data_IF_170698193328
#
_entry.id   IF_170698193328
#
_cell.length_a   1.000
_cell.length_b   1.000
_cell.length_c   1.000
_cell.angle_alpha   90.00
_cell.angle_beta   90.00
_cell.angle_gamma   90.00
#
_symmetry.space_group_name_H-M   'P 1'
#
loop_
_entity.id
_entity.type
_entity.pdbx_description
1 polymer ?
#
# COMPACT_ATOMS: atom_id res chain seq x y z
N UNK A 1 -12.88 -12.68 -18.54
CA UNK A 1 -14.35 -11.74 -18.19
C UNK A 1 -13.69 -10.45 -18.23
N UNK A 2 -13.65 -9.87 -19.00
CA UNK A 2 -13.11 -8.47 -19.19
C UNK A 2 -12.61 -8.14 -20.56
N UNK A 3 -11.97 -9.24 -21.42
CA UNK A 3 -11.88 -8.91 -23.00
C UNK A 3 -12.83 -8.86 -24.09
N UNK A 4 -13.88 -8.51 -23.33
CA UNK A 4 -15.53 -8.23 -24.00
C UNK A 4 -15.53 -6.70 -24.54
N UNK A 5 -15.40 -6.36 -25.31
CA UNK A 5 -15.51 -5.05 -25.67
C UNK A 5 -16.44 -4.18 -24.53
N UNK A 6 -17.92 -4.81 -24.95
CA UNK A 6 -18.97 -4.33 -24.32
C UNK A 6 -19.43 -4.57 -22.78
N UNK A 7 -18.64 -5.39 -22.48
CA UNK A 7 -18.79 -5.82 -21.03
C UNK A 7 -17.93 -4.70 -19.86
N UNK A 8 -16.65 -4.41 -20.89
CA UNK A 8 -15.79 -3.32 -20.42
C UNK A 8 -16.04 -1.79 -20.67
N UNK A 9 -17.06 -1.89 -21.31
CA UNK A 9 -17.47 -0.39 -21.89
C UNK A 9 -18.94 -0.47 -20.53
N UNK A 10 -19.67 -1.22 -20.08
CA UNK A 10 -20.78 -0.97 -19.10
C UNK A 10 -19.99 -1.03 -17.72
N UNK A 11 -18.63 -1.67 -17.53
CA UNK A 11 -18.33 -1.88 -15.79
C UNK A 11 -17.38 0.06 -15.91
N UNK A 12 -16.82 0.59 -16.85
CA UNK A 12 -16.02 1.59 -16.68
C UNK A 12 -17.29 2.68 -16.56
N UNK A 13 -18.22 2.60 -17.34
CA UNK A 13 -19.34 3.63 -17.42
C UNK A 13 -20.23 3.22 -16.81
N UNK A 14 -21.35 2.42 -16.95
CA UNK A 14 -22.70 2.00 -16.24
C UNK A 14 -22.64 1.94 -15.24
N UNK A 15 -21.98 0.95 -15.01
CA UNK A 15 -21.41 0.70 -13.44
C UNK A 15 -20.71 2.10 -12.49
N UNK A 16 -19.62 2.74 -12.95
CA UNK A 16 -19.16 3.23 -11.92
C UNK A 16 -20.24 4.56 -11.68
N UNK A 17 -20.93 5.18 -12.61
CA UNK A 17 -22.05 5.71 -12.93
C UNK A 17 -23.42 5.33 -11.64
N UNK A 18 -23.31 4.45 -11.70
CA UNK A 18 -24.20 3.85 -10.82
C UNK A 18 -23.65 3.73 -9.04
N UNK A 19 -22.47 3.34 -9.23
CA UNK A 19 -21.66 3.32 -7.74
C UNK A 19 -21.73 4.99 -7.14
N UNK A 20 -21.45 5.86 -8.00
CA UNK A 20 -21.40 7.17 -7.76
C UNK A 20 -22.99 7.82 -7.19
N UNK A 21 -23.89 7.14 -8.46
CA UNK A 21 -25.23 7.62 -7.59
C UNK A 21 -25.53 7.03 -6.45
N UNK A 22 -25.45 5.72 -5.67
CA UNK A 22 -25.95 5.47 -5.10
C UNK A 22 -24.91 5.45 -3.62
N UNK A 23 -24.01 6.60 -3.72
CA UNK A 23 -22.99 6.72 -2.73
C UNK A 23 -21.97 5.66 -2.07
N UNK A 24 -21.45 5.36 -2.95
CA UNK A 24 -20.79 4.15 -2.32
C UNK A 24 -19.39 4.85 -2.27
N UNK A 25 -18.93 4.51 -1.30
CA UNK A 25 -17.49 4.89 -1.03
C UNK A 25 -16.29 3.21 -1.65
N UNK A 26 -15.63 3.39 -2.22
CA UNK A 26 -14.82 2.25 -2.60
C UNK A 26 -13.52 2.98 -1.23
N UNK A 27 -13.20 1.40 -1.18
CA UNK A 27 -12.02 0.90 -0.43
C UNK A 27 -10.88 0.52 -0.79
N UNK A 28 -10.21 0.80 -1.92
CA UNK A 28 -9.18 -0.26 -2.89
C UNK A 28 -8.27 -0.82 -1.70
N UNK A 29 -8.18 -1.75 -1.36
CA UNK A 29 -6.70 -2.86 -0.87
C UNK A 29 -5.53 -3.24 -2.27
N UNK A 30 -5.40 -2.18 -2.80
CA UNK A 30 -4.44 -3.15 -4.22
C UNK A 30 -3.05 -3.53 -3.81
N UNK A 31 -2.51 -3.07 -2.73
CA UNK A 31 -1.04 -3.02 -2.05
C UNK A 31 -1.00 -5.07 -1.80
N UNK A 32 -1.95 -5.88 -1.23
CA UNK A 32 -1.70 -6.69 -0.85
C UNK A 32 -1.99 -8.18 -1.68
N UNK A 33 -2.81 -7.28 -3.30
CA UNK A 33 -3.03 -8.13 -4.00
C UNK A 33 -2.51 -7.96 -5.25
N UNK A 34 -1.39 -7.04 -5.31
CA UNK A 34 -0.21 -7.08 -6.16
C UNK A 34 0.62 -7.86 -6.18
N UNK A 35 1.04 -8.55 -5.19
CA UNK A 35 2.06 -9.60 -5.13
C UNK A 35 1.94 -10.95 -6.27
N UNK A 36 0.20 -11.42 -6.70
CA UNK A 36 -0.26 -12.45 -7.23
C UNK A 36 0.58 -11.56 -8.74
N UNK A 37 0.23 -10.35 -8.81
CA UNK A 37 1.14 -9.83 -10.59
C UNK A 37 2.59 -10.36 -11.13
N UNK A 38 3.62 -10.44 -9.58
CA UNK A 38 4.89 -11.03 -9.66
C UNK A 38 5.17 -11.33 -8.67
N UNK A 39 5.07 -12.43 -7.84
CA UNK A 39 5.10 -13.87 -7.03
C UNK A 39 6.61 -13.50 -6.82
N UNK A 40 7.19 -13.79 -7.20
CA UNK A 40 8.74 -13.67 -7.32
C UNK A 40 9.59 -12.65 -6.74
N UNK A 41 9.17 -11.64 -7.31
CA UNK A 41 9.84 -10.14 -6.88
C UNK A 41 9.35 -10.24 -5.40
N UNK A 42 7.71 -9.91 -5.23
CA UNK A 42 7.65 -9.98 -3.77
C UNK A 42 7.90 -11.28 -2.68
N UNK A 43 8.24 -11.92 -2.92
CA UNK A 43 9.05 -12.74 -1.60
C UNK A 43 10.69 -12.10 -1.84
N UNK A 44 11.35 -11.25 -2.28
CA UNK A 44 12.24 -10.89 -2.88
C UNK A 44 12.10 -9.30 -1.86
N UNK A 45 11.73 -8.57 -1.65
CA UNK A 45 10.79 -6.96 -1.25
C UNK A 45 11.89 -7.10 0.10
N UNK A 46 13.00 -6.01 0.14
CA UNK A 46 13.88 -5.68 1.17
C UNK A 46 14.02 -5.70 2.78
N UNK A 47 12.71 -5.14 2.52
CA UNK A 47 12.31 -5.35 4.02
C UNK A 47 11.82 -6.57 4.80
N UNK A 48 11.47 -7.62 3.72
CA UNK A 48 11.29 -8.92 5.04
C UNK A 48 12.42 -9.61 5.66
N UNK A 49 13.68 -9.18 5.59
CA UNK A 49 14.72 -9.21 5.80
C UNK A 49 14.54 -8.56 7.67
N UNK A 50 14.20 -7.08 7.29
CA UNK A 50 14.66 -6.67 8.32
C UNK A 50 13.25 -5.87 9.24
N UNK A 51 11.96 -5.81 8.37
CA UNK A 51 11.31 -5.34 9.18
C UNK A 51 9.46 -6.20 9.07
N UNK A 52 9.71 -7.36 8.59
CA UNK A 52 8.69 -8.76 8.38
C UNK A 52 8.80 -9.79 9.65
N UNK A 53 8.11 -9.41 10.54
CA UNK A 53 8.31 -10.81 11.60
C UNK A 53 7.56 -12.24 10.78
N UNK A 54 8.39 -12.54 11.85
CA UNK A 54 8.41 -14.72 11.25
C UNK A 54 7.16 -14.66 11.17
N UNK A 55 6.23 -14.67 12.26
CA UNK A 55 4.86 -15.62 12.15
C UNK A 55 4.54 -14.84 10.94
N UNK A 56 4.52 -13.66 10.49
CA UNK A 56 3.60 -13.13 8.87
C UNK A 56 4.23 -13.83 7.78
N UNK A 57 5.79 -13.77 7.81
CA UNK A 57 6.43 -14.43 6.89
C UNK A 57 6.07 -15.94 6.50
N UNK A 58 5.74 -16.83 7.57
CA UNK A 58 5.21 -18.05 7.61
C UNK A 58 3.23 -18.14 7.66
N UNK A 59 3.15 -17.17 7.81
CA UNK A 59 1.51 -17.11 7.49
C UNK A 59 1.59 -17.50 5.89
N UNK A 60 1.99 -16.42 5.09
CA UNK A 60 2.27 -16.22 3.56
C UNK A 60 2.51 -17.33 2.73
N UNK A 61 3.32 -18.05 3.47
CA UNK A 61 3.79 -19.70 2.71
C UNK A 61 2.64 -19.64 1.82
N UNK A 62 3.15 -20.44 0.73
CA UNK A 62 1.85 -21.18 -0.26
C UNK A 62 0.91 -22.39 0.82
N UNK A 63 -0.08 -22.56 0.62
CA UNK A 63 -0.61 -23.19 1.19
C UNK A 63 -1.89 -23.95 1.19
N UNK A 64 -2.52 -25.03 0.55
CA UNK A 64 -3.82 -24.75 0.18
C UNK A 64 -5.15 -24.98 1.80
N UNK A 65 -4.66 -25.03 2.64
CA UNK A 65 -5.36 -24.66 4.09
C UNK A 65 -5.74 -23.65 4.62
N UNK A 66 -4.34 -22.35 4.10
CA UNK A 66 -4.31 -20.68 4.80
C UNK A 66 -5.24 -20.27 3.82
N UNK A 67 -5.88 -19.35 4.65
CA UNK A 67 -6.26 -18.04 3.54
C UNK A 67 -5.47 -17.42 2.82
N UNK A 68 -5.68 -16.79 1.81
CA UNK A 68 -4.95 -15.48 0.80
C UNK A 68 -3.73 -16.45 0.65
N UNK A 69 -3.75 -17.58 0.72
CA UNK A 69 -1.98 -18.41 0.66
C UNK A 69 -2.12 -19.24 -0.76
N UNK A 70 -2.80 -19.18 -1.67
CA UNK A 70 -3.06 -19.93 -3.15
C UNK A 70 -1.98 -19.48 -4.25
N UNK A 71 -0.74 -19.18 -3.72
CA UNK A 71 0.03 -19.14 -4.46
C UNK A 71 0.79 -20.24 -4.89
N UNK A 72 0.53 -21.37 -4.51
CA UNK A 72 1.14 -22.82 -5.03
C UNK A 72 1.13 -23.46 -6.34
N UNK A 73 1.84 -23.91 -7.03
CA UNK A 73 1.31 -23.60 -8.44
C UNK A 73 0.67 -22.54 -9.33
N UNK A 74 1.17 -21.09 -8.84
CA UNK A 74 1.09 -19.80 -9.38
C UNK A 74 1.90 -20.27 -10.79
N UNK A 75 1.05 -19.95 -11.89
CA UNK A 75 1.88 -20.37 -13.22
C UNK A 75 1.72 -18.83 -13.90
N UNK A 76 2.58 -18.13 -14.60
CA UNK A 76 2.50 -17.64 -15.34
C UNK A 76 1.77 -16.79 -16.38
N UNK A 77 0.82 -17.77 -16.65
CA UNK A 77 -0.52 -17.68 -17.14
C UNK A 77 -1.30 -17.26 -15.98
N UNK A 78 -1.33 -17.59 -14.65
CA UNK A 78 -2.30 -17.07 -13.86
C UNK A 78 -1.77 -15.42 -13.74
N UNK A 79 -0.56 -15.19 -13.42
CA UNK A 79 0.30 -13.59 -13.47
C UNK A 79 -0.07 -12.76 -14.64
N UNK A 80 0.08 -13.26 -15.51
CA UNK A 80 -0.58 -12.47 -16.53
C UNK A 80 -2.36 -11.96 -16.43
N UNK A 81 -3.01 -13.09 -16.26
CA UNK A 81 -4.38 -12.82 -15.91
C UNK A 81 -5.08 -12.01 -14.67
N UNK A 82 -4.32 -12.26 -13.76
CA UNK A 82 -4.06 -11.03 -12.53
C UNK A 82 -3.94 -9.96 -12.91
N UNK A 83 -2.67 -9.64 -13.60
CA UNK A 83 -2.22 -8.46 -14.17
C UNK A 83 -3.23 -8.03 -14.84
N UNK A 84 -4.01 -8.12 -16.10
CA UNK A 84 -5.54 -7.80 -16.78
C UNK A 84 -6.34 -7.26 -15.53
N UNK A 85 -6.76 -8.60 -14.89
CA UNK A 85 -7.85 -8.01 -13.56
C UNK A 85 -7.27 -6.51 -12.97
N UNK A 86 -6.37 -6.44 -12.32
CA UNK A 86 -5.56 -5.60 -11.56
C UNK A 86 -5.59 -4.09 -11.93
N UNK A 87 -5.55 -4.08 -13.55
CA UNK A 87 -5.39 -2.86 -14.27
C UNK A 87 -6.70 -2.39 -14.76
N UNK A 88 -7.17 -3.49 -15.24
CA UNK A 88 -9.28 -3.29 -15.35
C UNK A 88 -9.93 -2.90 -13.84
N UNK A 89 -9.54 -3.23 -12.25
CA UNK A 89 -9.82 -2.68 -11.20
C UNK A 89 -9.22 -1.35 -11.31
N UNK A 90 -8.01 -0.83 -11.37
CA UNK A 90 -7.08 0.04 -12.13
C UNK A 90 -8.26 1.41 -12.10
N UNK A 91 -8.75 0.99 -13.88
CA UNK A 91 -9.15 1.73 -14.15
C UNK A 91 -10.81 2.01 -13.38
N UNK A 92 -11.56 1.07 -12.84
CA UNK A 92 -12.90 1.46 -12.41
C UNK A 92 -12.33 2.33 -11.45
N UNK A 93 -11.39 2.19 -10.49
CA UNK A 93 -11.21 3.43 -9.12
C UNK A 93 -11.10 4.64 -10.02
N UNK A 94 -10.31 4.20 -11.16
CA UNK A 94 -10.05 5.93 -11.55
C UNK A 94 -11.41 6.37 -12.30
N UNK A 95 -12.31 5.77 -12.65
CA UNK A 95 -13.40 6.21 -13.51
C UNK A 95 -14.83 6.07 -12.59
N UNK A 96 -14.48 6.03 -10.99
CA UNK A 96 -15.20 5.87 -10.21
C UNK A 96 -14.44 7.38 -9.54
N UNK A 97 -13.58 7.53 -9.49
CA UNK A 97 -13.07 8.97 -8.47
C UNK A 97 -13.17 10.15 -9.52
N UNK A 98 -12.98 10.23 -10.72
CA UNK A 98 -13.25 10.84 -12.02
C UNK A 98 -14.63 11.94 -11.66
N UNK A 99 -15.51 10.86 -11.73
CA UNK A 99 -17.08 11.06 -11.66
C UNK A 99 -17.51 11.59 -10.20
N UNK A 100 -16.62 12.31 -9.12
CA UNK A 100 -16.86 12.26 -8.03
C UNK A 100 -17.16 11.72 -7.01
N UNK A 101 -16.89 9.80 -7.35
CA UNK A 101 -17.07 9.46 -6.19
C UNK A 101 -16.23 9.19 -5.57
N UNK A 102 -16.61 8.61 -4.33
CA UNK A 102 -15.85 8.86 -2.42
C UNK A 102 -14.88 7.86 -2.86
N UNK A 103 -13.58 7.68 -2.97
CA UNK A 103 -12.18 7.12 -2.83
C UNK A 103 -11.30 6.87 -1.46
N UNK A 104 -11.83 5.95 -0.32
CA UNK A 104 -11.07 6.03 0.88
C UNK A 104 -10.11 4.99 0.76
N UNK A 105 -9.56 4.53 1.86
CA UNK A 105 -7.79 3.75 2.04
C UNK A 105 -7.81 2.54 2.78
N UNK A 106 -7.52 1.46 1.92
CA UNK A 106 -7.01 0.38 2.87
C UNK A 106 -6.27 -0.34 2.37
N UNK A 107 -5.48 -1.25 3.01
CA UNK A 107 -4.47 -1.99 2.11
C UNK A 107 -5.08 -3.22 2.46
N UNK A 108 -5.10 -4.02 3.05
CA UNK A 108 -5.48 -5.48 3.88
C UNK A 108 -4.06 -5.72 4.40
N UNK A 109 -3.49 -5.13 5.01
CA UNK A 109 -1.57 -5.22 5.83
C UNK A 109 -1.67 -6.32 5.87
N UNK A 110 -0.38 -6.90 6.01
CA UNK A 110 -0.15 -7.97 6.96
C UNK A 110 -0.37 -9.66 5.84
N UNK A 111 -1.39 -9.00 5.13
CA UNK A 111 -1.72 -10.81 3.61
C UNK A 111 -0.83 -10.20 2.64
N UNK A 112 -0.84 -11.09 1.70
CA UNK A 112 0.03 -11.84 0.80
C UNK A 112 1.47 -11.45 0.41
N UNK A 113 2.36 -10.90 1.31
CA UNK A 113 3.27 -10.41 1.39
C UNK A 113 3.39 -9.14 1.39
N UNK A 114 2.20 -8.43 1.26
CA UNK A 114 2.29 -7.17 2.15
C UNK A 114 3.30 -6.85 3.61
N UNK A 115 3.90 -6.01 4.04
CA UNK A 115 4.20 -5.68 5.12
C UNK A 115 3.95 -4.84 5.75
N UNK A 116 3.29 -4.55 6.62
CA UNK A 116 2.57 -3.64 7.84
C UNK A 116 3.55 -2.24 7.74
N UNK A 117 2.57 -1.49 7.42
CA UNK A 117 3.18 0.22 7.22
C UNK A 117 4.07 0.41 6.11
N UNK A 118 4.43 -0.90 4.97
CA UNK A 118 5.47 -0.55 3.70
C UNK A 118 4.12 -0.54 3.07
N UNK A 119 3.51 -1.61 3.00
CA UNK A 119 2.11 -1.84 1.79
C UNK A 119 1.29 -0.72 2.11
N UNK A 120 1.21 -0.02 3.11
CA UNK A 120 0.34 1.37 2.93
C UNK A 120 1.10 2.26 1.96
N UNK A 121 2.29 2.48 2.34
CA UNK A 121 3.14 3.52 1.58
C UNK A 121 2.75 2.97 -0.16
N UNK A 122 3.07 1.83 -0.06
CA UNK A 122 2.83 0.86 -1.68
C UNK A 122 1.15 1.28 -2.12
N UNK A 123 0.37 0.67 -1.35
CA UNK A 123 -1.38 1.53 -1.57
C UNK A 123 -1.19 3.22 -1.87
N UNK A 124 -1.05 4.18 -1.58
CA UNK A 124 -0.67 5.34 -1.98
C UNK A 124 0.05 5.32 -3.47
N UNK A 125 0.87 4.85 -3.88
CA UNK A 125 1.69 4.25 -5.32
C UNK A 125 0.67 3.81 -6.15
N UNK A 126 0.18 2.46 -5.69
CA UNK A 126 -1.13 2.06 -6.72
C UNK A 126 -2.65 3.05 -6.98
N UNK A 127 -2.66 2.98 -6.03
CA UNK A 127 -3.97 4.59 -6.36
C UNK A 127 -3.40 5.18 -7.29
N UNK A 128 -2.33 6.13 -7.16
CA UNK A 128 -1.59 6.78 -7.95
C UNK A 128 -1.60 6.39 -9.51
N UNK A 129 -1.01 4.77 -9.41
CA UNK A 129 -1.13 3.97 -10.76
C UNK A 129 -2.55 4.17 -11.20
N UNK A 130 -3.57 3.83 -10.38
CA UNK A 130 -4.77 3.75 -11.35
C UNK A 130 -4.69 4.88 -12.30
N UNK A 131 -4.44 5.94 -11.84
CA UNK A 131 -4.42 7.58 -12.63
C UNK A 131 -5.34 8.77 -12.03
N UNK A 132 -5.68 8.43 -10.71
CA UNK A 132 -5.99 9.64 -9.29
C UNK A 132 -4.93 10.73 -9.45
N UNK A 133 -5.21 11.83 -9.02
CA UNK A 133 -4.05 13.02 -8.99
C UNK A 133 -3.35 12.65 -7.65
N UNK A 134 -2.31 13.02 -7.25
CA UNK A 134 -1.33 12.69 -5.93
C UNK A 134 -2.04 13.53 -4.82
N UNK A 135 -3.05 14.66 -4.98
CA UNK A 135 -3.65 15.30 -3.70
C UNK A 135 -4.52 14.20 -3.54
N UNK A 136 -5.27 13.74 -4.66
CA UNK A 136 -6.59 12.89 -4.48
C UNK A 136 -6.24 12.11 -3.73
N UNK A 137 -5.50 11.21 -4.04
CA UNK A 137 -4.56 10.08 -3.29
C UNK A 137 -4.07 10.44 -2.01
N UNK A 138 -3.72 11.79 -1.61
CA UNK A 138 -3.81 12.13 0.03
C UNK A 138 -5.04 12.10 0.56
N UNK A 139 -5.69 13.23 0.12
CA UNK A 139 -7.32 12.92 0.12
C UNK A 139 -7.70 12.00 0.82
N UNK A 140 -7.84 10.81 -0.34
CA UNK A 140 -8.09 9.48 -0.27
C UNK A 140 -8.14 8.74 1.28
N UNK A 141 -6.07 8.87 1.43
CA UNK A 141 -5.83 8.34 2.60
C UNK A 141 -6.14 9.15 4.22
N UNK A 142 -6.31 10.33 3.81
CA UNK A 142 -7.04 11.39 4.99
C UNK A 142 -8.44 11.36 5.07
N UNK A 143 -8.52 12.82 4.47
CA UNK A 143 -9.66 13.21 5.07
C UNK A 143 -11.01 12.38 4.31
N UNK A 144 -11.20 11.69 3.66
CA UNK A 144 -12.25 10.69 3.07
C UNK A 144 -12.02 9.12 3.82
N UNK A 145 -10.74 8.61 4.19
CA UNK A 145 -11.12 7.78 5.05
C UNK A 145 -11.62 7.97 6.41
N UNK A 146 -11.52 9.06 7.00
CA UNK A 146 -11.92 9.84 8.24
C UNK A 146 -13.14 9.89 8.04
N UNK A 147 -13.88 10.47 6.99
CA UNK A 147 -15.54 10.53 6.51
C UNK A 147 -15.82 8.50 6.63
N UNK A 148 -15.32 8.18 6.18
CA UNK A 148 -15.92 6.80 6.00
C UNK A 148 -15.77 6.00 7.21
N UNK A 149 -14.58 6.39 8.06
CA UNK A 149 -15.38 5.92 9.53
C UNK A 149 -15.29 6.50 10.73
N UNK A 150 -16.27 7.70 10.02
CA UNK A 150 -17.47 8.45 10.66
C UNK A 150 -16.53 9.21 12.02
N UNK A 151 -15.47 9.76 11.66
CA UNK A 151 -14.64 10.51 12.46
C UNK A 151 -14.06 12.01 12.09
N UNK A 152 -15.10 12.70 11.92
CA UNK A 152 -14.95 14.09 11.45
C UNK A 152 -13.83 14.77 11.71
N UNK A 153 -13.09 15.11 12.67
CA UNK A 153 -12.23 15.87 12.97
C UNK A 153 -10.95 14.67 13.01
N UNK A 154 -10.35 14.08 12.23
CA UNK A 154 -9.17 13.42 11.47
C UNK A 154 -9.10 13.76 10.36
N UNK A 155 -7.53 13.72 9.87
CA UNK A 155 -7.80 13.70 7.93
C UNK A 155 -7.15 15.05 7.64
N UNK A 156 -7.48 15.54 8.38
CA UNK A 156 -7.21 17.25 7.84
C UNK A 156 -5.94 17.80 9.17
N UNK A 157 -5.45 18.69 8.81
CA UNK A 157 -4.88 20.07 9.67
C UNK A 157 -5.25 21.38 9.81
N UNK A 158 -6.50 21.15 10.59
CA UNK A 158 -7.06 22.80 10.75
C UNK A 158 -7.51 22.73 12.83
N UNK A 159 -7.80 23.72 12.93
CA UNK A 159 -7.82 24.36 14.28
C UNK A 159 -9.19 23.51 14.42
N UNK A 160 -9.22 22.49 15.82
CA UNK A 160 -10.38 21.60 16.39
C UNK A 160 -10.05 20.06 15.78
N UNK A 161 -9.30 20.00 15.30
CA UNK A 161 -8.85 18.78 14.78
C UNK A 161 -7.94 18.09 15.69
N UNK A 162 -8.31 16.63 15.82
CA UNK A 162 -6.72 16.05 16.66
C UNK A 162 -5.79 16.30 16.00
N UNK A 163 -5.11 16.41 17.22
CA UNK A 163 -3.60 16.33 16.46
C UNK A 163 -2.45 15.05 15.93
N UNK A 164 -3.17 14.33 15.27
CA UNK A 164 -2.46 12.87 13.92
C UNK A 164 -2.01 13.76 12.99
N UNK A 165 -0.90 13.72 13.13
CA UNK A 165 0.32 14.39 11.73
C UNK A 165 1.27 13.70 11.66
N UNK A 166 1.91 13.54 10.19
CA UNK A 166 3.06 12.84 9.84
C UNK A 166 3.90 14.55 9.61
N UNK A 167 5.31 14.52 10.22
CA UNK A 167 6.24 15.18 9.85
C UNK A 167 6.94 14.32 8.94
N UNK A 168 7.51 15.17 7.61
CA UNK A 168 8.13 14.09 6.76
C UNK A 168 9.32 15.42 5.79
N UNK A 169 10.59 14.26 6.27
CA UNK A 169 11.52 15.25 5.00
C UNK A 169 11.05 15.29 3.22
N UNK A 170 10.29 15.89 2.47
CA UNK A 170 9.91 16.32 1.77
C UNK A 170 8.55 16.24 1.52
N UNK A 171 8.06 16.47 0.27
CA UNK A 171 6.47 16.82 0.29
C UNK A 171 5.90 15.48 -0.04
N UNK A 172 5.24 14.87 0.36
CA UNK A 172 4.67 13.27 -0.07
C UNK A 172 3.96 13.51 -1.18
N UNK A 173 3.26 14.79 -1.50
CA UNK A 173 2.42 15.25 -2.92
C UNK A 173 3.43 14.71 -4.18
N UNK A 174 4.74 15.52 -3.93
CA UNK A 174 5.92 15.31 -5.14
C UNK A 174 6.32 14.33 -5.54
N UNK A 175 6.52 12.68 -4.03
CA UNK A 175 6.72 11.93 -4.14
C UNK A 175 6.39 10.80 -2.70
N UNK A 176 5.61 10.01 -3.05
CA UNK A 176 5.07 8.98 -1.63
C UNK A 176 6.55 8.80 -1.37
N UNK A 177 7.25 7.93 -1.83
CA UNK A 177 8.55 7.29 -1.47
C UNK A 177 9.03 8.26 -0.06
N UNK A 178 9.06 9.86 -0.18
CA UNK A 178 9.44 10.31 1.25
C UNK A 178 8.45 9.87 2.27
N UNK A 179 7.72 9.02 2.82
CA UNK A 179 6.95 8.27 3.81
C UNK A 179 7.71 7.15 3.98
N UNK A 180 8.53 7.01 3.15
CA UNK A 180 9.57 5.07 4.01
C UNK A 180 10.32 5.77 5.00
N UNK A 181 10.44 5.19 5.88
CA UNK A 181 11.05 5.42 6.75
C UNK A 181 12.68 5.62 6.85
N UNK A 182 12.69 4.86 5.33
CA UNK A 182 14.54 4.85 5.26
C UNK A 182 14.41 5.96 4.06
N UNK A 183 13.28 6.93 3.71
CA UNK A 183 13.14 7.69 2.77
C UNK A 183 13.24 7.58 1.60
N UNK A 184 13.99 8.69 0.75
CA UNK A 184 13.48 8.55 -0.85
C UNK A 184 15.52 8.63 -1.43
N UNK A 185 15.70 8.06 -2.55
CA UNK A 185 16.80 8.43 -3.01
C UNK A 185 16.57 9.45 -4.40
N UNK A 186 17.36 10.72 -3.72
CA UNK A 186 17.33 11.94 -4.74
C UNK A 186 18.44 12.27 -5.19
N UNK A 187 18.78 12.96 -6.37
CA UNK A 187 20.08 14.05 -6.88
C UNK A 187 19.99 15.41 -6.57
N UNK A 188 21.15 15.77 -5.91
CA UNK A 188 21.07 17.29 -5.69
C UNK A 188 21.55 17.58 -7.48
N UNK A 189 20.62 18.58 -7.66
CA UNK A 189 20.82 19.36 -8.68
C UNK A 189 22.38 20.13 -9.17
N UNK A 190 22.84 20.60 -8.19
CA UNK A 190 24.15 21.01 -8.51
C UNK A 190 25.43 20.18 -8.73
N UNK A 191 25.06 19.54 -7.73
CA UNK A 191 26.47 18.45 -7.63
C UNK A 191 26.39 17.46 -8.45
N UNK A 192 25.13 17.06 -8.57
CA UNK A 192 24.78 15.56 -9.66
C UNK A 192 25.18 14.30 -8.16
N UNK A 193 25.43 14.75 -7.11
CA UNK A 193 24.97 13.80 -6.08
C UNK A 193 23.82 13.57 -5.87
N UNK A 194 23.83 12.22 -5.51
CA UNK A 194 23.06 11.24 -4.58
C UNK A 194 23.05 11.20 -3.38
N UNK A 195 21.54 11.40 -2.92
CA UNK A 195 21.42 11.55 -1.37
C UNK A 195 20.43 10.64 -1.04
N UNK A 196 19.90 10.10 0.36
CA UNK A 196 18.77 9.63 0.85
C UNK A 196 18.53 10.46 1.71
N UNK A 197 16.43 11.23 1.22
CA UNK A 197 15.53 11.49 2.08
C UNK A 197 15.63 10.91 3.57
N UNK A 198 15.23 11.86 4.44
CA UNK A 198 15.08 11.43 6.04
C UNK A 198 13.90 10.20 5.80
N UNK A 199 12.88 10.68 5.55
CA UNK A 199 11.38 9.73 5.38
C UNK A 199 10.93 10.48 6.27
N UNK A 200 9.93 9.83 7.00
CA UNK A 200 9.24 10.52 8.08
C UNK A 200 9.84 10.70 9.26
N UNK A 201 10.00 11.56 9.60
CA UNK A 201 10.69 12.10 11.03
C UNK A 201 10.13 11.74 12.18
N UNK A 202 8.48 12.68 12.22
CA UNK A 202 7.75 12.87 13.62
C UNK A 202 6.64 12.06 12.90
N UNK A 203 6.08 11.09 13.69
CA UNK A 203 4.61 10.77 13.90
C UNK A 203 3.86 11.56 15.15
N UNK A 204 2.86 12.23 14.96
CA UNK A 204 2.52 12.90 16.10
C UNK A 204 1.15 12.09 16.37
N UNK A 205 0.69 11.30 17.40
CA UNK A 205 -0.80 10.84 17.64
C UNK A 205 -1.28 11.47 18.71
N UNK A 206 -2.52 12.13 18.49
CA UNK A 206 -3.47 12.66 19.75
C UNK A 206 -2.48 13.78 20.56
N UNK A 207 -1.80 14.79 19.78
CA UNK A 207 -0.75 15.43 20.31
C UNK A 207 0.60 14.75 20.91
N UNK A 208 0.79 13.73 21.06
CA UNK A 208 2.32 12.75 21.70
C UNK A 208 3.11 12.31 20.44
N UNK A 209 4.20 13.21 20.87
CA UNK A 209 5.30 13.58 19.51
C UNK A 209 6.11 12.19 19.88
N UNK A 210 6.10 11.23 18.83
CA UNK A 210 6.99 10.05 18.44
C UNK A 210 7.99 10.17 17.45
N UNK A 211 9.43 10.21 17.78
CA UNK A 211 10.71 10.08 17.27
C UNK A 211 10.37 8.84 16.09
N UNK A 212 10.75 8.85 14.51
CA UNK A 212 10.37 7.74 13.84
C UNK A 212 10.95 6.29 14.28
N UNK A 213 12.30 7.17 13.93
CA UNK A 213 13.78 6.42 14.07
C UNK A 213 13.71 5.70 15.59
N UNK A 214 13.13 5.87 16.28
CA UNK A 214 12.82 5.33 17.88
C UNK A 214 11.75 4.01 17.57
N UNK A 215 10.92 4.25 17.24
CA UNK A 215 9.98 3.27 16.32
C UNK A 215 10.64 2.12 15.58
N UNK A 216 11.22 2.84 14.46
CA UNK A 216 12.12 1.27 13.87
C UNK A 216 13.01 0.76 14.24
N UNK A 217 13.40 1.24 15.83
CA UNK A 217 14.38 0.45 16.18
C UNK A 217 13.95 -0.16 16.85
N UNK A 218 12.72 -0.56 17.15
CA UNK A 218 12.07 -1.00 18.32
C UNK A 218 11.54 -2.33 17.45
N UNK A 219 10.63 -1.82 16.14
CA UNK A 219 10.33 -2.84 15.24
C UNK A 219 11.55 -3.66 14.59
N UNK A 220 12.72 -3.40 14.37
CA UNK A 220 13.66 -3.73 13.89
C UNK A 220 14.04 -4.95 15.37
N UNK A 221 13.90 -4.93 16.32
CA UNK A 221 14.59 -5.24 17.33
C UNK A 221 13.52 -6.62 17.54
N UNK A 222 12.33 -6.35 17.42
CA UNK A 222 10.98 -7.30 17.55
C UNK A 222 11.33 -7.91 15.94
N UNK A 223 11.54 -7.84 15.23
CA UNK A 223 11.24 -8.79 14.22
C UNK A 223 12.64 -9.93 14.15
N UNK A 224 13.80 -9.07 14.60
CA UNK A 224 14.99 -10.20 14.93
C UNK A 224 14.73 -10.88 15.89
N UNK A 225 14.55 -10.69 16.65
CA UNK A 225 13.74 -11.83 17.93
C UNK A 225 13.00 -12.88 17.32
N UNK A 226 11.94 -12.43 16.86
CA UNK A 226 10.90 -13.31 15.77
C UNK A 226 12.26 -14.28 15.22
N UNK A 227 12.94 -13.90 14.45
CA UNK A 227 13.60 -14.74 13.66
C UNK A 227 14.39 -15.64 13.91
N UNK A 228 14.72 -15.36 15.14
CA UNK A 228 16.20 -16.63 15.83
C UNK A 228 16.24 -17.86 15.40
N UNK A 229 15.30 -18.19 16.11
CA UNK A 229 14.61 -19.64 15.17
C UNK A 229 14.48 -20.36 13.90
N UNK A 230 14.22 -19.18 12.88
CA UNK A 230 13.49 -19.42 11.33
C UNK A 230 14.72 -20.37 10.90
N UNK A 231 14.39 -21.26 10.41
CA UNK A 231 15.20 -22.25 9.38
C UNK A 231 14.52 -21.85 7.97
N UNK A 232 14.89 -22.40 6.97
CA UNK A 232 15.04 -22.13 5.37
C UNK A 232 13.34 -22.76 5.25
N UNK A 233 13.09 -22.33 4.01
CA UNK A 233 11.38 -22.45 3.48
C UNK A 233 11.35 -22.71 2.05
N UNK A 234 10.16 -23.12 1.04
CA UNK A 234 10.12 -23.41 0.21
C UNK A 234 10.38 -22.03 -0.59
N UNK A 235 10.36 -20.95 0.15
CA UNK A 235 10.19 -19.55 -0.77
C UNK A 235 11.84 -18.88 -0.52
N UNK A 236 12.94 -19.59 0.30
CA UNK A 236 13.57 -18.82 0.90
C UNK A 236 14.90 -19.82 -0.01
N UNK A 237 14.66 -20.98 0.15
CA UNK A 237 15.23 -22.27 -0.59
C UNK A 237 15.36 -22.26 -2.04
N UNK A 238 15.83 -21.99 -3.34
CA UNK A 238 17.62 -22.16 -3.09
C UNK A 238 18.54 -21.06 -2.82
N UNK A 239 18.11 -19.75 -2.52
CA UNK A 239 18.05 -18.89 -2.32
C UNK A 239 19.22 -17.97 -1.41
N UNK A 240 18.70 -18.77 -0.50
CA UNK A 240 19.47 -17.92 1.01
C UNK A 240 20.91 -19.29 1.51
#
# INVERSE_FOLDING_TARGET
AGDNPETRHRLLNDIADSLVYYGVTMQPNRATYEANRDIVRAHGLPWHEKYTHQALWEMHLPSPHAHASFQYNWSSLDEYRWHYMYDLWGDLIFEFNKRGGRVAYGTDDNYQWSTGGFGNIRELQLVLESGMHPLEVLRSATYNSAQTILEPKLGMIQKGYIADILVVDGSPAENFRYLYPFGAINMDKETEEMYRTKGIIHTIKDGVVFENKNLMREVERIVKESKKDAGPDIVTEPFK
#
